data_IF_697690486390
#
_entry.id   IF_697690486390
#
_cell.length_a   1.000
_cell.length_b   1.000
_cell.length_c   1.000
_cell.angle_alpha   90.00
_cell.angle_beta   90.00
_cell.angle_gamma   90.00
#
_symmetry.space_group_name_H-M   'P 1'
#
loop_
_entity.id
_entity.type
_entity.pdbx_description
1 polymer ?
#
# COMPACT_ATOMS: atom_id res chain seq x y z
N UNK A 1 -5.13 -15.47 -13.60
CA UNK A 1 -5.58 -13.65 -14.05
C UNK A 1 -5.94 -13.14 -13.38
N UNK A 2 -5.17 -12.10 -13.36
CA UNK A 2 -5.35 -10.51 -12.24
C UNK A 2 -6.90 -10.01 -12.39
N UNK A 3 -7.49 -9.68 -11.49
CA UNK A 3 -8.45 -8.85 -11.19
C UNK A 3 -8.46 -7.94 -12.13
N UNK A 4 -10.00 -7.15 -12.50
CA UNK A 4 -9.96 -6.09 -13.29
C UNK A 4 -9.48 -5.22 -12.26
N UNK A 5 -9.82 -4.96 -11.11
CA UNK A 5 -9.86 -3.80 -9.77
C UNK A 5 -7.87 -3.74 -10.21
N UNK A 6 -7.04 -5.05 -10.13
CA UNK A 6 -5.32 -5.14 -10.64
C UNK A 6 -5.17 -4.55 -11.74
N UNK A 7 -5.87 -4.80 -12.86
CA UNK A 7 -5.69 -3.97 -14.31
C UNK A 7 -5.29 -2.91 -13.99
N UNK A 8 -6.65 -2.01 -13.69
CA UNK A 8 -6.84 -0.58 -13.34
C UNK A 8 -5.36 -0.02 -12.65
N UNK A 9 -4.78 -0.67 -11.79
CA UNK A 9 -3.42 -0.01 -11.15
C UNK A 9 -2.80 -0.48 -12.00
N UNK A 10 -2.62 -1.49 -12.62
CA UNK A 10 -1.25 -1.47 -13.89
C UNK A 10 -1.26 -0.66 -14.57
N UNK A 11 -2.19 -0.27 -15.38
CA UNK A 11 -2.69 0.86 -16.15
C UNK A 11 -2.03 2.44 -15.79
N UNK A 12 -1.75 2.27 -14.49
CA UNK A 12 -1.29 3.63 -14.25
C UNK A 12 0.19 3.66 -13.45
N UNK A 13 0.41 2.41 -13.25
CA UNK A 13 2.14 1.70 -12.39
C UNK A 13 1.98 0.25 -13.36
N UNK A 14 2.77 0.36 -14.79
CA UNK A 14 3.37 -0.79 -15.46
C UNK A 14 4.18 -1.97 -14.89
N UNK A 15 4.38 -1.11 -13.88
CA UNK A 15 5.57 -2.02 -12.96
C UNK A 15 5.04 -2.91 -12.26
N UNK A 16 3.69 -2.87 -12.00
CA UNK A 16 2.79 -3.54 -10.91
C UNK A 16 2.64 -5.24 -11.14
N UNK A 17 2.56 -5.49 -9.91
CA UNK A 17 2.67 -7.28 -10.15
C UNK A 17 1.45 -7.53 -9.13
N UNK A 18 0.80 -8.48 -9.13
CA UNK A 18 -0.19 -8.85 -8.40
C UNK A 18 0.04 -10.25 -7.92
N UNK A 19 0.16 -10.00 -6.45
CA UNK A 19 1.12 -11.39 -5.59
C UNK A 19 -0.25 -12.00 -4.73
N UNK A 20 -0.01 -12.60 -4.08
CA UNK A 20 -1.39 -13.69 -3.20
C UNK A 20 -0.70 -13.85 -1.50
N UNK A 21 -1.62 -13.43 -1.06
CA UNK A 21 -1.77 -13.42 0.40
C UNK A 21 -2.51 -14.23 1.03
N UNK A 22 -2.49 -15.22 1.64
CA UNK A 22 -3.25 -16.23 2.07
C UNK A 22 -4.61 -16.34 1.10
N UNK A 23 -4.42 -16.72 -0.28
CA UNK A 23 -5.19 -16.41 -1.43
C UNK A 23 -6.03 -15.23 -2.05
N UNK A 24 -5.70 -14.33 -0.87
CA UNK A 24 -6.37 -12.90 -1.80
C UNK A 24 -5.34 -12.11 -2.61
N UNK A 25 -5.10 -11.53 -3.45
CA UNK A 25 -5.10 -10.91 -4.12
C UNK A 25 -4.39 -9.54 -3.47
N UNK A 26 -3.20 -9.17 -3.65
CA UNK A 26 -2.56 -7.91 -3.27
C UNK A 26 -1.64 -7.73 -4.60
N UNK A 27 -1.56 -5.87 -4.54
CA UNK A 27 -0.43 -5.08 -5.71
C UNK A 27 0.71 -4.82 -4.94
N UNK A 28 1.96 -5.48 -5.64
CA UNK A 28 3.12 -5.09 -5.43
C UNK A 28 2.89 -3.64 -6.42
N UNK A 29 3.99 -2.64 -5.84
CA UNK A 29 3.86 -1.92 -6.82
C UNK A 29 5.32 -1.38 -6.84
N UNK A 30 6.18 -1.66 -7.00
CA UNK A 30 8.02 -0.90 -6.86
C UNK A 30 8.21 0.58 -7.14
N UNK A 31 9.23 1.54 -6.53
CA UNK A 31 9.13 2.02 -7.53
C UNK A 31 8.52 3.48 -7.05
N UNK A 32 7.71 3.65 -6.37
CA UNK A 32 6.72 5.15 -5.93
C UNK A 32 8.04 5.50 -5.21
N UNK A 33 7.59 7.26 -6.23
CA UNK A 33 8.15 8.38 -5.45
C UNK A 33 6.90 8.61 -4.42
N UNK A 34 7.18 8.85 -3.10
CA UNK A 34 6.63 10.00 -2.12
C UNK A 34 7.32 10.93 -1.66
N UNK A 35 6.28 11.81 -0.89
CA UNK A 35 6.71 13.01 -0.48
C UNK A 35 7.08 13.14 1.03
N UNK A 36 7.99 12.69 1.06
CA UNK A 36 8.47 12.36 2.76
C UNK A 36 9.08 14.17 3.40
N UNK A 37 8.87 14.12 4.80
CA UNK A 37 9.38 15.29 5.38
C UNK A 37 10.35 16.12 5.29
N UNK A 38 11.37 14.90 4.57
CA UNK A 38 12.80 15.02 4.16
C UNK A 38 13.03 15.65 2.67
N UNK A 39 12.16 15.48 1.93
CA UNK A 39 12.09 15.20 0.73
C UNK A 39 11.49 13.93 -0.43
N UNK A 40 11.59 14.05 -1.77
CA UNK A 40 11.31 12.83 -2.12
C UNK A 40 12.04 11.50 -1.78
N UNK A 41 11.23 10.34 -1.65
CA UNK A 41 11.65 9.28 -1.34
C UNK A 41 10.98 8.00 -2.67
N UNK A 42 11.73 7.36 -2.82
CA UNK A 42 11.31 6.09 -3.77
C UNK A 42 11.32 4.98 -3.02
N UNK A 43 10.07 4.34 -2.79
CA UNK A 43 10.17 3.17 -2.07
C UNK A 43 9.00 2.02 -2.78
N UNK A 44 9.31 1.01 -2.65
CA UNK A 44 8.14 -0.29 -3.30
C UNK A 44 6.68 -0.30 -1.95
N UNK A 45 5.75 -0.45 -2.26
CA UNK A 45 4.25 -0.49 -1.97
C UNK A 45 3.91 -2.14 -2.54
N UNK A 46 3.41 -2.01 -0.91
CA UNK A 46 2.35 -3.70 -1.21
C UNK A 46 1.00 -3.20 -0.65
N UNK A 47 -0.15 -2.78 -1.38
CA UNK A 47 -1.47 -2.59 -1.56
C UNK A 47 -2.03 -4.28 -1.30
N UNK A 48 -2.25 -3.74 0.11
CA UNK A 48 -3.47 -5.23 0.57
C UNK A 48 -4.93 -4.06 0.53
N UNK A 49 -5.95 -4.52 -0.17
CA UNK A 49 -7.02 -4.30 -0.29
C UNK A 49 -8.29 -4.74 0.40
N UNK A 50 -8.18 -5.58 1.21
CA UNK A 50 -8.75 -6.26 2.23
C UNK A 50 -8.25 -6.17 3.68
N UNK A 51 -9.51 -6.84 4.52
CA UNK A 51 -9.26 -6.39 5.80
C UNK A 51 -8.11 -7.19 6.50
N UNK A 52 -7.35 -6.64 6.98
CA UNK A 52 -5.74 -7.06 7.73
C UNK A 52 -5.77 -6.32 8.67
N UNK A 53 -5.05 -7.47 9.91
CA UNK A 53 -4.78 -6.35 11.16
C UNK A 53 -6.25 -5.45 11.99
N UNK A 54 -7.65 -5.74 11.77
CA UNK A 54 -8.01 -4.50 12.30
C UNK A 54 -8.73 -3.67 11.36
N UNK A 55 -7.66 -3.25 9.69
CA UNK A 55 -7.76 -2.22 9.00
C UNK A 55 -8.79 -2.84 7.62
N UNK A 56 -9.83 -2.11 7.68
CA UNK A 56 -10.75 -2.49 6.28
C UNK A 56 -9.64 -2.49 5.13
N UNK A 57 -8.66 -2.15 5.08
CA UNK A 57 -7.63 -2.33 3.99
C UNK A 57 -5.87 -1.39 4.55
N UNK A 58 -5.02 -2.18 3.99
CA UNK A 58 -3.78 -1.77 4.39
C UNK A 58 -2.56 -1.24 3.33
N UNK A 59 -1.64 -0.32 3.18
CA UNK A 59 -1.01 0.07 2.90
C UNK A 59 0.12 -0.24 3.40
N UNK A 60 1.61 -0.77 2.49
CA UNK A 60 2.59 -1.24 3.63
C UNK A 60 3.47 -0.66 2.70
N UNK A 61 4.86 0.08 3.39
CA UNK A 61 6.19 0.13 2.31
C UNK A 61 7.31 -0.46 3.26
N UNK A 62 8.51 -0.68 1.90
CA UNK A 62 9.40 -1.85 2.64
C UNK A 62 10.34 -0.93 3.10
N UNK A 63 9.84 0.26 3.46
CA UNK A 63 10.68 0.72 4.72
C UNK A 63 9.95 1.88 5.67
N UNK A 64 10.76 1.85 7.02
CA UNK A 64 10.11 3.44 7.86
C UNK A 64 10.16 4.33 7.18
N UNK A 65 9.57 5.36 6.62
CA UNK A 65 9.95 6.72 6.17
C UNK A 65 9.47 7.60 7.27
N UNK A 66 9.96 9.00 7.01
CA UNK A 66 9.74 10.15 8.07
C UNK A 66 8.29 10.88 6.81
N UNK A 67 7.11 10.97 8.24
CA UNK A 67 6.17 10.99 7.78
C UNK A 67 5.74 12.56 8.31
N UNK A 68 4.42 13.41 7.86
CA UNK A 68 4.39 14.50 8.63
C UNK A 68 3.72 14.23 9.73
N UNK A 69 2.47 12.96 10.25
CA UNK A 69 1.03 13.10 10.42
C UNK A 69 1.24 12.45 12.35
N UNK A 70 2.73 12.31 12.42
CA UNK A 70 3.05 11.42 13.56
C UNK A 70 2.25 10.26 13.72
N UNK A 71 2.15 9.44 13.00
CA UNK A 71 1.61 8.18 12.49
C UNK A 71 2.01 6.92 13.52
N UNK A 72 1.52 5.95 14.59
CA UNK A 72 2.51 4.62 14.52
C UNK A 72 2.41 4.16 13.72
N UNK A 73 4.08 3.64 13.82
CA UNK A 73 4.49 2.48 12.55
C UNK A 73 4.45 1.12 13.13
N UNK A 74 4.35 0.36 12.57
CA UNK A 74 4.61 -1.25 13.26
C UNK A 74 5.29 -2.15 11.69
N UNK A 75 6.16 -2.87 12.19
CA UNK A 75 6.39 -4.27 11.43
C UNK A 75 5.61 -5.37 10.87
N UNK A 76 5.39 -5.89 9.69
CA UNK A 76 4.46 -6.76 9.66
C UNK A 76 5.28 -7.77 8.53
N UNK A 77 4.87 -9.07 8.35
CA UNK A 77 5.16 -10.15 7.20
C UNK A 77 4.20 -10.02 6.70
N UNK A 78 4.44 -9.79 5.15
CA UNK A 78 3.12 -10.01 4.09
C UNK A 78 3.96 -10.73 2.98
N UNK A 79 3.47 -11.60 2.53
CA UNK A 79 4.15 -12.53 0.67
C UNK A 79 5.24 -12.95 1.34
N UNK A 80 5.75 -13.05 2.57
CA UNK A 80 6.76 -13.92 3.13
C UNK A 80 8.30 -12.70 3.18
N UNK A 81 7.85 -11.40 2.97
CA UNK A 81 8.81 -10.23 3.04
C UNK A 81 8.10 -9.20 4.51
N UNK A 82 9.21 -8.69 5.26
CA UNK A 82 9.07 -7.59 5.79
C UNK A 82 8.94 -6.33 5.48
N UNK A 83 7.01 -5.71 6.03
CA UNK A 83 6.91 -4.38 5.64
C UNK A 83 6.90 -3.54 6.46
N UNK A 84 6.18 -2.35 6.39
CA UNK A 84 6.21 -0.89 7.59
C UNK A 84 4.56 -0.90 7.06
N UNK A 85 4.02 -0.19 8.02
CA UNK A 85 2.58 -0.11 7.74
C UNK A 85 2.35 1.16 8.91
N UNK A 86 1.89 2.39 8.58
CA UNK A 86 1.66 3.34 9.62
C UNK A 86 -0.19 3.17 9.71
N UNK A 87 0.14 4.04 10.94
CA UNK A 87 -1.65 3.51 11.98
C UNK A 87 -3.02 4.84 10.57
N UNK A 88 -3.11 4.73 9.63
CA UNK A 88 -3.95 5.10 9.13
C UNK A 88 -5.06 4.56 8.27
N UNK A 89 -5.92 4.39 9.10
CA UNK A 89 -7.22 3.85 8.84
C UNK A 89 -8.43 4.75 8.20
N UNK A 90 -9.70 3.99 7.64
CA UNK A 90 -10.93 4.79 7.36
C UNK A 90 -10.84 4.26 5.80
N UNK A 91 -10.20 3.86 5.38
CA UNK A 91 -10.17 3.73 3.68
C UNK A 91 -10.73 2.36 3.55
N UNK A 92 -12.31 2.27 3.09
CA UNK A 92 -13.16 1.19 2.64
C UNK A 92 -12.59 0.06 1.49
N UNK A 93 -13.34 -1.09 2.38
CA UNK A 93 -12.92 -2.31 0.86
C UNK A 93 -13.25 -2.18 -0.49
N UNK A 94 -14.73 -1.80 0.11
CA UNK A 94 -15.79 -1.62 -1.43
C UNK A 94 -14.95 -0.67 -2.60
N UNK A 95 -13.76 0.73 -2.03
CA UNK A 95 -13.49 1.07 -3.00
C UNK A 95 -12.81 0.64 -4.69
N UNK A 96 -12.88 1.15 -5.33
CA UNK A 96 -11.62 1.00 -6.49
C UNK A 96 -10.33 0.69 -6.23
N UNK A 97 -9.55 -0.53 -6.61
CA UNK A 97 -8.20 -0.35 -5.71
C UNK A 97 -7.43 1.05 -6.11
N UNK A 98 -7.27 1.89 -7.25
CA UNK A 98 -6.97 2.92 -7.71
C UNK A 98 -7.29 4.01 -6.30
N UNK A 99 -8.41 3.85 -5.77
CA UNK A 99 -8.86 5.00 -4.73
C UNK A 99 -8.18 4.56 -3.62
N UNK A 100 -8.43 3.53 -2.94
CA UNK A 100 -7.98 2.31 -1.88
C UNK A 100 -6.53 3.07 -1.72
N UNK A 101 -5.52 2.99 -2.93
CA UNK A 101 -4.02 3.63 -3.33
C UNK A 101 -4.13 5.27 -2.89
N UNK A 102 -4.96 5.87 -3.59
CA UNK A 102 -5.14 7.07 -3.29
C UNK A 102 -4.87 7.55 -2.03
N UNK A 103 -5.99 7.08 -1.38
CA UNK A 103 -6.85 7.41 -0.28
C UNK A 103 -4.69 7.17 0.98
N UNK A 104 -4.86 6.01 1.00
CA UNK A 104 -3.15 5.41 1.63
C UNK A 104 -2.37 6.60 1.71
N UNK A 105 -2.23 6.32 0.47
CA UNK A 105 -1.11 7.99 -0.45
C UNK A 105 -1.17 8.98 0.55
N UNK A 106 -2.24 9.55 0.92
CA UNK A 106 -2.66 11.21 1.82
C UNK A 106 -1.68 10.76 3.21
N UNK A 107 -1.20 9.67 3.72
CA UNK A 107 -1.22 9.27 4.66
C UNK A 107 0.61 9.99 5.03
N UNK A 108 1.03 10.16 3.55
CA UNK A 108 2.55 10.40 3.54
C UNK A 108 2.61 12.52 2.91
N UNK A 109 1.53 12.70 2.77
CA UNK A 109 1.02 14.13 2.33
C UNK A 109 1.30 15.17 3.72
#
# INVERSE_FOLDING_TARGET
MSSAQFNALKAIYPAAECWSEGGREVAFIPGVTLQAAGGPVQVNLLLHPHAKDNYDTRLFVDRKIAEPKGLNWAVHTVCGETWWACSWQGVKAHLPWVQILANHLRAFL
#
